data_IF_564895817813
#
_entry.id   IF_564895817813
#
_cell.length_a   1.000
_cell.length_b   1.000
_cell.length_c   1.000
_cell.angle_alpha   90.00
_cell.angle_beta   90.00
_cell.angle_gamma   90.00
#
_symmetry.space_group_name_H-M   'P 1'
#
loop_
_entity.id
_entity.type
_entity.pdbx_description
1 polymer ?
#
# COMPACT_ATOMS: atom_id res chain seq x y z
N UNK A 1 4.06 -5.69 -13.28
CA UNK A 1 3.53 -5.29 -12.18
C UNK A 1 3.12 -4.14 -11.96
N UNK A 2 4.26 -3.34 -11.84
CA UNK A 2 4.26 -1.91 -11.04
C UNK A 2 3.26 -1.19 -11.80
N UNK A 3 2.98 -0.64 -12.74
CA UNK A 3 2.38 -0.19 -13.46
C UNK A 3 0.37 -0.97 -13.01
N UNK A 4 0.18 -2.25 -13.14
CA UNK A 4 -0.68 -3.15 -12.70
C UNK A 4 -1.39 -2.91 -10.99
N UNK A 5 0.08 -2.66 -10.18
CA UNK A 5 -0.65 -2.69 -8.99
C UNK A 5 -0.80 -0.91 -8.64
N UNK A 6 -0.27 0.09 -9.31
CA UNK A 6 -0.58 1.77 -9.47
C UNK A 6 -2.06 1.36 -9.52
N UNK A 7 -2.71 0.42 -10.70
CA UNK A 7 -4.31 0.55 -11.09
C UNK A 7 -5.17 -0.55 -10.28
N UNK A 8 -4.28 -0.63 -8.64
CA UNK A 8 -5.82 -1.88 -7.99
C UNK A 8 -5.43 -0.64 -6.60
N UNK A 9 -4.44 0.14 -6.13
CA UNK A 9 -4.44 0.89 -4.83
C UNK A 9 -4.68 2.20 -5.82
N UNK A 10 -6.47 2.44 -4.85
CA UNK A 10 -6.46 3.92 -5.51
C UNK A 10 -5.97 4.91 -5.04
N UNK A 11 -5.36 4.85 -3.93
CA UNK A 11 -4.72 6.12 -2.68
C UNK A 11 -3.73 6.82 -3.70
N UNK A 12 -4.24 7.82 -4.41
CA UNK A 12 -3.50 9.12 -5.22
C UNK A 12 -3.54 8.85 -6.47
N UNK A 13 -4.57 8.01 -6.95
CA UNK A 13 -4.73 7.81 -8.94
C UNK A 13 -5.36 8.14 -9.18
N UNK A 14 -5.51 9.93 -9.57
CA UNK A 14 -6.49 10.62 -10.03
C UNK A 14 -7.77 10.29 -11.04
N UNK A 15 -7.06 9.16 -11.61
CA UNK A 15 -8.17 8.41 -12.84
C UNK A 15 -8.86 7.24 -12.58
N UNK A 16 -8.39 6.87 -11.02
CA UNK A 16 -9.66 5.82 -10.38
C UNK A 16 -10.24 6.52 -9.04
N UNK A 17 -11.71 5.61 -9.23
CA UNK A 17 -12.27 6.56 -8.01
C UNK A 17 -13.04 5.33 -7.20
N UNK A 18 -13.25 5.70 -5.61
CA UNK A 18 -13.99 4.16 -4.96
C UNK A 18 -15.46 4.65 -5.35
N UNK A 19 -16.04 3.51 -5.68
CA UNK A 19 -17.59 3.76 -5.67
C UNK A 19 -18.20 4.01 -5.09
N UNK A 20 -19.43 5.13 -5.39
CA UNK A 20 -20.10 5.74 -4.00
C UNK A 20 -21.65 4.91 -4.12
N UNK A 21 -21.91 4.54 -5.39
CA UNK A 21 -23.27 3.92 -5.32
C UNK A 21 -22.64 2.16 -5.92
N UNK A 22 -24.22 1.76 -6.00
CA UNK A 22 -24.07 0.01 -6.11
C UNK A 22 -23.82 0.29 -7.74
N UNK A 23 -24.56 1.04 -8.48
CA UNK A 23 -24.07 0.86 -9.83
C UNK A 23 -22.41 1.13 -10.39
N UNK A 24 -21.82 2.37 -9.48
CA UNK A 24 -20.19 2.24 -9.84
C UNK A 24 -19.58 0.66 -9.16
N UNK A 25 -20.26 0.35 -8.38
CA UNK A 25 -19.71 -1.09 -7.99
C UNK A 25 -19.27 -2.19 -8.65
N UNK A 26 -19.77 -2.63 -9.42
CA UNK A 26 -19.56 -3.80 -10.21
C UNK A 26 -18.59 -3.44 -11.00
N UNK A 27 -18.53 -2.36 -12.21
CA UNK A 27 -17.23 -2.19 -12.56
C UNK A 27 -16.23 -1.79 -11.99
N UNK A 28 -16.08 -1.01 -10.65
CA UNK A 28 -15.18 -1.00 -9.83
C UNK A 28 -14.20 -2.84 -9.43
N UNK A 29 -15.67 -3.67 -9.04
CA UNK A 29 -14.98 -4.80 -8.95
C UNK A 29 -14.60 -5.82 -10.19
N UNK A 30 -14.88 -5.47 -11.31
CA UNK A 30 -14.56 -6.62 -12.51
C UNK A 30 -13.12 -5.82 -12.69
N UNK A 31 -12.97 -4.11 -12.53
CA UNK A 31 -11.17 -4.01 -13.20
C UNK A 31 -10.28 -4.10 -11.82
N UNK A 32 -10.73 -4.25 -10.05
CA UNK A 32 -9.78 -4.66 -9.36
C UNK A 32 -9.59 -5.56 -9.53
N UNK A 33 -10.54 -6.80 -9.88
CA UNK A 33 -10.44 -8.19 -9.45
C UNK A 33 -9.27 -8.71 -10.79
N UNK A 34 -9.55 -8.21 -11.77
CA UNK A 34 -8.97 -8.54 -13.41
C UNK A 34 -7.29 -8.34 -12.97
N UNK A 35 -7.27 -6.90 -12.36
CA UNK A 35 -6.31 -6.25 -12.19
C UNK A 35 -4.94 -7.18 -11.18
N UNK A 36 -5.76 -7.76 -10.14
CA UNK A 36 -5.46 -8.57 -9.15
C UNK A 36 -4.63 -9.67 -9.66
N UNK A 37 -5.50 -10.41 -10.45
CA UNK A 37 -5.08 -12.13 -10.93
C UNK A 37 -3.88 -11.44 -11.96
N UNK A 38 -3.70 -10.54 -12.75
CA UNK A 38 -2.39 -9.84 -13.33
C UNK A 38 -1.10 -9.71 -12.39
N UNK A 39 -1.53 -9.53 -11.31
CA UNK A 39 -0.61 -9.21 -10.20
C UNK A 39 -0.12 -10.40 -9.58
N UNK A 40 -1.25 -11.66 -9.42
CA UNK A 40 -0.87 -12.52 -9.22
C UNK A 40 -0.28 -13.39 -10.19
N UNK A 41 -0.39 -13.55 -11.05
CA UNK A 41 0.34 -14.05 -11.89
C UNK A 41 1.69 -13.87 -12.08
N UNK A 42 1.86 -12.88 -12.09
CA UNK A 42 3.41 -12.26 -12.95
C UNK A 42 4.29 -12.40 -11.23
N UNK A 43 3.88 -12.31 -10.30
CA UNK A 43 4.49 -12.99 -8.85
C UNK A 43 5.02 -14.34 -9.13
N UNK A 44 4.10 -15.26 -9.45
CA UNK A 44 4.29 -16.70 -9.41
C UNK A 44 5.37 -16.61 -11.18
N UNK A 45 5.27 -16.13 -11.47
CA UNK A 45 6.25 -16.25 -13.01
C UNK A 45 7.56 -15.51 -12.82
N UNK A 46 7.70 -14.20 -12.28
CA UNK A 46 8.76 -13.43 -12.22
C UNK A 46 9.75 -13.39 -10.98
N UNK A 47 9.19 -13.88 -9.91
CA UNK A 47 9.72 -13.73 -8.59
C UNK A 47 10.60 -14.53 -7.97
N UNK A 48 11.64 -14.39 -7.21
CA UNK A 48 12.54 -15.72 -6.57
C UNK A 48 11.51 -16.10 -5.11
N UNK A 49 11.81 -16.67 -4.66
CA UNK A 49 11.23 -17.80 -4.02
C UNK A 49 10.38 -16.70 -2.59
N UNK A 50 11.75 -16.15 -2.32
CA UNK A 50 11.10 -15.39 -0.98
C UNK A 50 10.36 -14.10 -1.95
N UNK A 51 10.11 -13.37 -2.80
CA UNK A 51 10.20 -12.50 -3.20
C UNK A 51 8.57 -12.92 -3.05
N UNK A 52 7.71 -13.77 -4.01
CA UNK A 52 6.84 -15.20 -4.20
C UNK A 52 6.31 -14.92 -3.06
N UNK A 53 6.47 -15.88 -2.01
CA UNK A 53 5.84 -16.13 -0.82
C UNK A 53 5.75 -14.85 0.14
N UNK A 54 6.58 -13.42 -0.02
CA UNK A 54 6.01 -12.28 0.47
C UNK A 54 4.74 -12.02 0.14
N UNK A 55 5.01 -11.98 -1.72
CA UNK A 55 3.96 -11.45 -2.56
C UNK A 55 2.68 -12.15 -2.13
N UNK A 56 2.62 -13.76 -2.17
CA UNK A 56 1.25 -13.91 -1.63
C UNK A 56 0.81 -14.13 -0.44
N UNK A 57 1.52 -13.22 1.05
CA UNK A 57 0.65 -13.20 1.72
C UNK A 57 -0.08 -11.31 1.57
N UNK A 58 0.81 -10.82 0.61
CA UNK A 58 -0.22 -9.64 0.40
C UNK A 58 -1.30 -9.52 -0.40
N UNK A 59 -0.77 -10.05 -1.56
CA UNK A 59 -1.85 -10.78 -2.04
C UNK A 59 -3.07 -11.01 -1.67
N UNK A 60 -2.56 -12.34 -0.75
CA UNK A 60 -3.87 -12.39 -0.02
C UNK A 60 -5.01 -11.87 0.69
N UNK A 61 -4.21 -10.73 1.25
CA UNK A 61 -4.44 -9.69 2.26
C UNK A 61 -5.70 -8.68 1.13
N UNK A 62 -4.85 -8.38 0.11
CA UNK A 62 -5.65 -7.63 -0.65
C UNK A 62 -6.76 -8.61 -1.24
N UNK A 63 -6.56 -9.34 -1.56
CA UNK A 63 -7.82 -10.44 -2.24
C UNK A 63 -8.99 -11.00 -1.35
N UNK A 64 -8.42 -11.00 0.20
CA UNK A 64 -9.84 -11.14 1.14
C UNK A 64 -10.68 -9.80 1.20
N UNK A 65 -10.08 -8.74 1.44
CA UNK A 65 -10.62 -7.25 1.62
C UNK A 65 -11.62 -6.67 -0.16
N UNK A 66 -11.05 -7.00 -0.91
CA UNK A 66 -11.74 -7.13 -2.43
C UNK A 66 -12.44 -8.12 -2.88
N UNK A 67 -12.25 -9.32 -2.39
CA UNK A 67 -13.78 -10.36 -2.33
C UNK A 67 -14.85 -10.18 -0.81
N UNK A 68 -14.08 -9.77 -0.39
CA UNK A 68 -15.82 -8.95 0.72
C UNK A 68 -16.31 -7.60 0.46
N UNK A 69 -15.84 -7.03 -0.54
CA UNK A 69 -16.51 -5.68 -1.00
C UNK A 69 -17.24 -6.02 -1.98
N UNK A 70 -16.67 -7.19 -3.20
CA UNK A 70 -16.76 -7.69 -4.24
C UNK A 70 -18.16 -8.92 -4.57
N UNK A 71 -18.54 -8.85 -3.48
CA UNK A 71 -19.70 -9.76 -3.56
C UNK A 71 -20.47 -10.25 -4.39
N UNK A 72 -20.88 -10.80 -5.12
CA UNK A 72 -21.96 -11.17 -5.97
C UNK A 72 -23.52 -10.92 -5.52
N UNK A 73 -25.04 -10.81 -6.01
CA UNK A 73 -25.64 -10.95 -5.66
C UNK A 73 -26.62 -10.38 -4.71
N UNK A 74 -25.49 -9.81 -3.87
CA UNK A 74 -25.86 -8.96 -2.51
C UNK A 74 -25.28 -7.99 -2.60
N UNK A 75 -25.45 -7.10 -2.03
CA UNK A 75 -24.82 -5.75 -1.58
C UNK A 75 -24.15 -6.14 0.00
N UNK A 76 -22.62 -6.33 -0.01
CA UNK A 76 -22.56 -6.49 1.83
C UNK A 76 -22.05 -5.51 2.62
N UNK A 77 -22.13 -5.73 3.49
CA UNK A 77 -21.55 -4.66 4.89
C UNK A 77 -20.43 -3.87 4.61
N UNK A 78 -19.06 -4.49 3.96
CA UNK A 78 -17.77 -4.17 3.60
C UNK A 78 -18.39 -3.10 2.57
N UNK A 79 -18.78 -3.55 1.61
CA UNK A 79 -19.17 -2.55 0.50
C UNK A 79 -20.12 -1.39 0.71
N UNK A 80 -21.02 -1.06 1.75
CA UNK A 80 -21.56 -0.01 2.05
C UNK A 80 -20.93 0.67 2.61
N UNK A 81 -19.66 -0.24 4.22
CA UNK A 81 -18.75 1.17 4.55
C UNK A 81 -17.58 1.48 3.78
N UNK A 82 -17.60 0.88 2.58
CA UNK A 82 -16.64 1.41 1.53
C UNK A 82 -17.33 2.96 0.82
N UNK A 83 -18.66 2.65 0.10
CA UNK A 83 -19.37 3.49 -0.59
C UNK A 83 -19.62 4.59 0.34
N UNK A 84 -19.64 4.33 1.72
CA UNK A 84 -19.99 6.01 3.23
C UNK A 84 -18.86 6.08 2.47
N UNK A 85 -17.33 5.86 2.82
CA UNK A 85 -16.27 6.34 3.06
C UNK A 85 -15.96 7.03 1.46
N UNK A 86 -16.18 6.56 0.38
CA UNK A 86 -15.66 6.81 -0.88
C UNK A 86 -15.87 8.40 -1.23
N UNK A 87 -17.04 9.07 -0.61
CA UNK A 87 -16.62 10.59 -1.13
C UNK A 87 -15.58 11.47 -0.60
N UNK A 88 -15.21 11.37 0.86
CA UNK A 88 -13.93 11.21 1.54
C UNK A 88 -12.58 11.25 0.69
N UNK A 89 -12.94 9.75 0.46
CA UNK A 89 -11.50 9.27 -0.40
C UNK A 89 -11.37 9.67 -1.49
N UNK A 90 -12.68 10.17 -2.39
CA UNK A 90 -12.45 10.88 -4.12
C UNK A 90 -12.16 12.19 -4.04
N UNK A 91 -12.52 12.93 -2.44
CA UNK A 91 -12.36 14.21 -2.78
C UNK A 91 -10.79 14.46 -2.00
N UNK A 92 -10.35 13.47 -1.17
CA UNK A 92 -9.04 13.71 -0.98
C UNK A 92 -7.97 12.94 -1.72
N UNK A 93 -8.06 12.47 -3.11
CA UNK A 93 -7.19 11.73 -4.04
C UNK A 93 -5.81 12.60 -3.93
N UNK A 94 -5.54 13.94 -4.42
CA UNK A 94 -5.28 14.91 -4.77
C UNK A 94 -3.98 15.16 -3.61
N UNK A 95 -4.78 15.26 -2.10
CA UNK A 95 -3.99 15.42 -0.79
C UNK A 95 -3.40 14.16 -0.60
N UNK A 96 -3.79 12.74 -0.70
CA UNK A 96 -3.17 11.72 -0.66
C UNK A 96 -2.29 11.21 -1.44
N UNK A 97 -2.29 11.26 -2.80
CA UNK A 97 -1.18 11.12 -3.99
C UNK A 97 0.31 12.09 -2.84
N UNK A 98 0.36 12.57 -2.49
CA UNK A 98 1.15 13.65 -1.95
C UNK A 98 1.87 12.44 -0.83
N UNK A 99 1.08 11.95 -0.36
CA UNK A 99 1.48 10.80 0.90
C UNK A 99 2.03 10.17 0.17
N UNK A 100 1.09 9.27 -0.97
CA UNK A 100 1.78 8.13 -1.95
C UNK A 100 3.10 8.43 -2.28
N UNK A 101 3.12 9.68 -2.83
CA UNK A 101 4.47 9.87 -3.60
C UNK A 101 5.47 9.81 -2.92
N UNK A 102 5.19 10.51 -1.33
CA UNK A 102 6.24 10.63 -0.76
C UNK A 102 6.81 9.28 -0.07
N UNK A 103 6.00 8.26 -0.13
CA UNK A 103 6.29 6.82 0.56
C UNK A 103 6.68 6.04 -0.55
N UNK A 104 6.66 6.40 -2.23
CA UNK A 104 6.92 5.72 -3.02
C UNK A 104 8.49 6.36 -2.96
N UNK A 105 8.85 7.76 -3.01
CA UNK A 105 10.36 8.33 -3.32
C UNK A 105 10.90 7.44 -2.09
N UNK A 106 10.38 7.07 -0.64
CA UNK A 106 11.38 6.75 0.49
C UNK A 106 11.51 5.91 0.29
N UNK A 107 10.44 4.77 -0.03
CA UNK A 107 10.97 2.85 -0.24
C UNK A 107 11.86 2.93 -1.42
N UNK A 108 11.89 3.75 -2.43
CA UNK A 108 12.62 3.07 -3.69
C UNK A 108 14.65 3.99 -3.66
N UNK A 109 14.05 5.11 -2.26
CA UNK A 109 15.93 5.59 -1.90
C UNK A 109 15.98 4.51 -0.87
N UNK A 110 14.88 4.08 0.25
CA UNK A 110 15.71 2.90 0.92
C UNK A 110 16.95 1.89 0.61
N UNK A 111 16.71 1.77 -0.95
CA UNK A 111 17.89 0.40 -1.26
C UNK A 111 19.36 0.85 -1.12
N UNK A 112 19.27 2.37 -0.88
CA UNK A 112 20.56 3.56 -1.20
C UNK A 112 21.26 3.34 0.30
N UNK A 113 20.17 3.12 1.12
CA UNK A 113 20.82 2.32 2.81
C UNK A 113 21.09 1.00 3.10
N UNK A 114 21.89 1.34 4.11
CA UNK A 114 22.52 -0.06 4.65
C UNK A 114 21.67 -1.42 4.61
N UNK A 115 21.69 -2.42 4.48
CA UNK A 115 20.91 -3.96 4.23
C UNK A 115 20.01 -3.73 5.54
N UNK A 116 20.92 -4.12 6.65
CA UNK A 116 19.94 -3.75 7.85
C UNK A 116 19.27 -2.94 8.38
N UNK A 117 19.30 -1.98 7.87
CA UNK A 117 18.46 -0.55 7.75
C UNK A 117 17.41 -0.37 7.15
N UNK A 118 17.40 -1.11 5.93
CA UNK A 118 16.38 -1.10 5.30
C UNK A 118 14.46 -1.75 5.70
N UNK A 119 14.45 -2.45 6.19
CA UNK A 119 13.63 -2.84 7.17
C UNK A 119 12.89 -1.66 8.30
N UNK A 120 13.58 -1.21 9.13
CA UNK A 120 13.47 -0.39 9.92
C UNK A 120 12.95 0.74 9.54
N UNK A 121 13.40 1.16 8.04
CA UNK A 121 13.37 2.42 7.29
C UNK A 121 12.29 2.17 6.83
N UNK A 122 11.87 0.96 6.47
CA UNK A 122 10.72 0.96 5.28
C UNK A 122 9.39 0.67 6.61
N UNK A 123 9.53 0.03 7.65
CA UNK A 123 8.73 0.16 8.45
C UNK A 123 7.77 1.21 9.21
N UNK A 124 8.57 1.99 9.44
CA UNK A 124 8.69 3.53 10.16
C UNK A 124 8.35 4.29 8.61
N UNK A 125 8.78 4.61 7.51
CA UNK A 125 8.36 5.09 6.06
C UNK A 125 6.84 4.33 6.19
N UNK A 126 6.11 3.69 6.65
CA UNK A 126 4.78 3.17 6.40
C UNK A 126 4.01 3.35 7.39
N UNK A 127 4.46 3.80 8.70
CA UNK A 127 3.69 4.45 9.56
C UNK A 127 3.49 6.14 9.14
N UNK A 128 4.68 6.41 8.71
CA UNK A 128 4.23 7.85 8.09
C UNK A 128 3.47 8.29 7.12
N UNK A 129 3.14 7.40 6.11
CA UNK A 129 1.91 6.71 5.31
C UNK A 129 1.02 7.30 5.98
N UNK A 130 0.76 6.26 6.85
CA UNK A 130 -0.79 6.32 7.82
C UNK A 130 -1.11 7.73 8.74
N UNK A 131 -0.11 8.01 8.85
CA UNK A 131 -0.34 9.75 10.01
C UNK A 131 -0.60 10.91 8.43
N UNK A 132 0.16 10.42 7.23
CA UNK A 132 -0.07 11.55 6.51
C UNK A 132 -1.14 11.22 5.90
N UNK A 133 -1.69 10.55 5.95
CA UNK A 133 -3.16 10.04 5.25
C UNK A 133 -4.26 10.46 6.37
N UNK A 134 -4.06 9.95 7.67
CA UNK A 134 -4.67 10.80 8.47
C UNK A 134 -4.65 12.70 8.28
N UNK A 135 -3.55 12.53 8.50
CA UNK A 135 -3.25 14.29 8.65
C UNK A 135 -4.49 15.43 7.52
N UNK A 136 -3.76 14.39 5.87
CA UNK A 136 -4.21 14.80 4.81
C UNK A 136 -6.11 14.94 4.67
N UNK A 137 -6.49 14.29 5.00
CA UNK A 137 -8.26 14.04 5.32
C UNK A 137 -8.68 14.66 6.27
N UNK A 138 -7.92 15.42 6.97
CA UNK A 138 -8.51 16.45 8.02
C UNK A 138 -8.65 17.28 7.54
N UNK A 139 -8.18 17.99 5.76
CA UNK A 139 -7.99 19.30 5.55
C UNK A 139 -9.38 19.02 4.28
N UNK A 140 -10.00 17.83 4.20
CA UNK A 140 -10.96 17.64 3.41
C UNK A 140 -12.16 17.39 3.95
N UNK A 141 -13.12 18.13 3.50
CA UNK A 141 -14.35 19.18 3.69
C UNK A 141 -15.07 17.56 3.84
N UNK A 142 -15.56 16.69 3.24
CA UNK A 142 -16.26 15.53 2.31
C UNK A 142 -15.28 14.17 3.74
N UNK A 143 -14.69 14.26 4.45
CA UNK A 143 -13.93 13.16 5.30
C UNK A 143 -14.74 13.85 7.13
N UNK A 144 -15.54 13.22 7.41
CA UNK A 144 -15.83 13.04 8.79
C UNK A 144 -14.73 12.38 10.09
N UNK A 145 -14.40 12.54 11.01
CA UNK A 145 -13.15 11.72 11.67
C UNK A 145 -13.84 10.03 11.73
N UNK A 146 -14.78 9.64 12.06
CA UNK A 146 -15.40 7.99 11.41
C UNK A 146 -14.90 7.84 10.36
N UNK A 147 -14.89 8.60 9.25
CA UNK A 147 -14.81 8.13 8.07
C UNK A 147 -13.45 8.05 7.55
N UNK A 148 -12.39 8.88 8.07
CA UNK A 148 -10.56 8.85 8.38
C UNK A 148 -10.30 8.13 9.07
N UNK A 149 -10.93 7.49 10.12
CA UNK A 149 -10.64 6.34 10.69
C UNK A 149 -10.83 4.88 10.20
N UNK A 150 -11.91 5.02 9.20
CA UNK A 150 -12.36 3.78 8.25
C UNK A 150 -11.54 3.53 7.00
N UNK A 151 -10.71 4.28 6.46
CA UNK A 151 -10.39 4.77 5.31
C UNK A 151 -8.65 4.42 5.98
N UNK A 152 -8.02 4.56 6.59
CA UNK A 152 -6.89 4.57 7.76
C UNK A 152 -6.65 2.91 8.06
N UNK A 153 -7.58 2.30 8.60
CA UNK A 153 -7.56 1.17 8.83
C UNK A 153 -7.94 0.23 7.31
N UNK A 154 -8.73 0.71 6.72
CA UNK A 154 -8.68 0.09 5.32
C UNK A 154 -7.47 -0.47 4.74
N UNK A 155 -6.39 0.94 4.78
CA UNK A 155 -5.94 0.71 4.07
C UNK A 155 -4.27 -0.23 4.78
N UNK A 156 -4.53 0.09 6.24
CA UNK A 156 -3.69 -0.43 7.24
C UNK A 156 -3.76 -2.25 7.05
N UNK A 157 -5.29 -2.70 6.83
CA UNK A 157 -5.54 -3.88 6.69
C UNK A 157 -5.18 -4.80 5.36
N UNK A 158 -4.49 -3.98 4.50
CA UNK A 158 -4.22 -4.22 3.26
C UNK A 158 -2.55 -5.00 3.68
N UNK A 159 -2.01 -4.39 4.42
CA UNK A 159 -0.58 -4.33 4.33
C UNK A 159 -0.19 -5.02 5.84
N UNK A 160 -0.69 -4.42 6.82
CA UNK A 160 -0.76 -4.76 8.18
C UNK A 160 0.18 -6.36 8.28
N UNK A 161 -0.23 -7.36 7.91
CA UNK A 161 0.39 -9.43 8.08
C UNK A 161 1.59 -9.00 6.98
N UNK A 162 2.25 -8.55 6.42
CA UNK A 162 3.38 -8.07 5.80
C UNK A 162 4.41 -7.20 6.93
N UNK A 163 3.66 -6.49 7.50
CA UNK A 163 4.48 -5.59 8.75
C UNK A 163 4.15 -6.54 9.87
N UNK A 164 3.54 -7.19 10.48
CA UNK A 164 3.94 -8.27 11.68
C UNK A 164 4.74 -8.96 10.86
N UNK A 165 5.18 -9.62 9.61
CA UNK A 165 6.02 -9.96 9.74
C UNK A 165 7.54 -9.94 9.43
N UNK A 166 7.07 -8.54 9.04
CA UNK A 166 8.56 -7.47 8.87
C UNK A 166 9.08 -6.60 9.93
N UNK A 167 8.10 -6.03 10.21
CA UNK A 167 8.40 -5.02 11.40
C UNK A 167 7.90 -4.97 12.54
N UNK A 168 8.59 -6.43 13.43
CA UNK A 168 7.93 -6.99 15.05
C UNK A 168 8.19 -5.94 15.77
N UNK A 169 9.95 -5.02 15.46
CA UNK A 169 10.12 -4.50 16.66
C UNK A 169 9.81 -2.78 16.05
N UNK A 170 9.32 -2.68 14.89
CA UNK A 170 9.04 -1.59 14.61
C UNK A 170 7.43 -1.07 13.84
N UNK A 171 6.75 -1.54 15.23
CA UNK A 171 5.20 -1.80 14.68
C UNK A 171 4.49 -0.53 15.47
N UNK A 172 5.39 0.38 15.92
CA UNK A 172 4.12 1.44 16.57
C UNK A 172 5.05 2.67 16.46
N UNK A 173 4.72 3.61 16.20
CA UNK A 173 5.02 5.25 16.17
C UNK A 173 5.72 5.97 17.11
N UNK A 174 6.91 6.10 17.11
CA UNK A 174 7.96 7.17 18.15
C UNK A 174 9.09 7.43 17.80
N UNK A 175 9.36 8.09 18.76
CA UNK A 175 10.88 8.72 18.30
C UNK A 175 11.83 7.99 17.77
N UNK A 176 12.17 7.21 17.60
CA UNK A 176 13.06 6.07 16.73
C UNK A 176 12.39 6.02 15.56
N UNK A 177 11.44 5.91 15.44
CA UNK A 177 10.81 6.02 13.83
C UNK A 177 10.83 7.39 13.01
N UNK A 178 10.70 8.35 14.05
CA UNK A 178 10.95 9.89 12.86
C UNK A 178 12.12 9.83 12.82
N UNK A 179 13.17 9.68 13.61
CA UNK A 179 14.57 10.15 13.48
C UNK A 179 14.60 8.78 11.93
N UNK A 180 14.52 7.82 12.02
CA UNK A 180 14.59 6.94 10.70
C UNK A 180 13.68 7.24 9.81
N UNK A 181 12.71 8.06 9.45
CA UNK A 181 12.15 8.42 8.41
C UNK A 181 13.20 9.65 7.87
N UNK A 182 13.58 10.29 8.99
CA UNK A 182 14.45 11.70 8.60
C UNK A 182 15.71 11.27 7.70
N UNK A 183 16.39 10.05 8.29
CA UNK A 183 17.58 9.45 7.80
C UNK A 183 17.15 8.65 6.59
N UNK A 184 16.13 8.83 6.36
CA UNK A 184 15.79 7.42 4.45
C UNK A 184 16.44 8.24 3.52
N UNK A 185 17.04 7.59 2.96
CA UNK A 185 17.35 8.59 1.66
C UNK A 185 16.26 8.46 0.93
N UNK A 186 16.32 9.39 -0.42
CA UNK A 186 15.04 9.82 -0.95
C UNK A 186 15.69 9.47 -2.49
N UNK A 187 14.67 8.81 -3.41
CA UNK A 187 15.11 8.24 -4.23
C UNK A 187 16.36 9.17 -5.42
N UNK A 188 16.92 9.05 -6.03
CA UNK A 188 17.62 9.69 -6.97
C UNK A 188 17.13 10.03 -8.19
N UNK A 189 17.19 10.78 -9.09
CA UNK A 189 16.10 10.78 -10.27
C UNK A 189 15.91 9.77 -11.36
N UNK A 190 17.78 8.79 -11.74
CA UNK A 190 17.32 7.44 -12.42
C UNK A 190 16.52 6.70 -11.47
N UNK A 191 16.39 6.33 -10.21
CA UNK A 191 15.39 5.64 -9.11
C UNK A 191 14.38 5.71 -9.65
N UNK A 192 13.54 7.70 -9.69
CA UNK A 192 12.14 7.77 -10.11
C UNK A 192 11.57 7.02 -11.21
N UNK A 193 11.51 5.51 -10.89
CA UNK A 193 10.62 4.74 -11.99
C UNK A 193 9.22 4.25 -11.67
N UNK A 194 9.00 4.49 -10.49
CA UNK A 194 8.10 3.16 -9.59
C UNK A 194 6.71 3.90 -9.74
N UNK A 195 5.83 3.82 -9.91
CA UNK A 195 4.47 4.33 -9.86
C UNK A 195 3.41 3.64 -8.98
N UNK A 196 3.83 2.93 -8.03
CA UNK A 196 3.48 2.08 -7.06
C UNK A 196 4.50 1.50 -5.74
N UNK A 197 4.14 1.49 -4.56
CA UNK A 197 5.18 1.56 -3.56
C UNK A 197 5.68 -0.55 -3.10
N UNK A 198 4.98 -1.34 -4.39
CA UNK A 198 4.90 -2.49 -4.42
C UNK A 198 6.64 -3.16 -5.00
N UNK A 199 6.31 -2.82 -5.61
CA UNK A 199 8.15 -3.38 -6.16
C UNK A 199 9.37 -2.60 -5.25
N UNK A 200 8.79 -1.31 -4.61
CA UNK A 200 10.15 -1.01 -3.69
C UNK A 200 9.93 -1.88 -2.45
N UNK A 201 8.67 -2.36 -2.04
CA UNK A 201 8.92 -3.33 -0.90
C UNK A 201 9.14 -4.54 -0.85
N UNK A 202 8.96 -5.05 -2.20
CA UNK A 202 9.57 -6.34 -2.75
C UNK A 202 11.26 -6.48 -3.33
N UNK A 203 11.77 -4.80 -3.61
CA UNK A 203 13.30 -5.30 -3.73
C UNK A 203 14.05 -5.15 -2.42
N UNK A 204 13.81 -4.34 -1.21
CA UNK A 204 14.00 -4.42 0.06
C UNK A 204 14.01 -5.92 0.69
N UNK A 205 12.64 -6.78 0.22
CA UNK A 205 12.73 -8.38 0.75
C UNK A 205 13.87 -8.87 0.64
N UNK A 206 13.47 -8.61 -0.68
CA UNK A 206 14.31 -9.71 -1.57
C UNK A 206 15.89 -9.52 -1.19
N UNK A 207 16.07 -7.97 -1.39
CA UNK A 207 17.75 -8.04 -0.53
C UNK A 207 18.33 -8.90 1.04
N UNK A 208 17.17 -9.23 1.05
CA UNK A 208 17.26 -10.19 2.44
C UNK A 208 17.76 -11.28 2.24
N UNK A 209 17.11 -11.65 1.14
CA UNK A 209 17.21 -13.41 0.58
C UNK A 209 18.67 -13.32 -0.19
N UNK A 210 19.21 -12.64 -0.85
CA UNK A 210 20.69 -12.52 -1.52
C UNK A 210 21.38 -12.59 0.05
N UNK A 211 21.32 -11.99 0.94
CA UNK A 211 22.59 -11.82 2.76
C UNK A 211 22.62 -13.04 2.96
N UNK A 212 21.31 -14.07 2.67
CA UNK A 212 21.41 -15.25 4.02
C UNK A 212 21.57 -16.17 2.67
N UNK A 213 22.04 -15.96 1.57
CA UNK A 213 22.37 -16.95 0.52
C UNK A 213 24.03 -16.61 -0.01
N UNK A 214 24.69 -15.25 0.60
CA UNK A 214 25.80 -15.00 0.88
C UNK A 214 26.89 -15.63 2.11
N UNK A 215 25.99 -15.98 3.24
CA UNK A 215 26.73 -16.65 4.34
C UNK A 215 26.33 -17.99 4.12
N UNK A 216 25.92 -19.00 3.34
CA UNK A 216 25.73 -20.09 3.40
C UNK A 216 27.22 -20.63 2.31
#
# INVERSE_FOLDING_TARGET
MDKAMSKLIVIGQKSLKFPTTARQLRPYCNHALKTLDQITAYSEQCMSKFGRDAAKVLLHSVTTELRGVCKTGRLTKRAKDLMKAAPCANAGLKNFQKCNTKLIEKFTGVMNAPVKQRIPMSCCNFHQLIRCLADEADDVKQCSRKTVDFIVKYVNKLIEPILMIMCTEYSEPSDRCDALVERTPNATASQRRYKSFLMPIINVAMSLGDESSELA
#
